data_IF_181639983497
#
_entry.id   IF_181639983497
#
_cell.length_a   1.000
_cell.length_b   1.000
_cell.length_c   1.000
_cell.angle_alpha   90.00
_cell.angle_beta   90.00
_cell.angle_gamma   90.00
#
_symmetry.space_group_name_H-M   'P 1'
#
loop_
_entity.id
_entity.type
_entity.pdbx_description
1 polymer ?
#
# COMPACT_ATOMS: atom_id res chain seq x y z
N UNK A 1 24.12 -26.31 -32.57
CA UNK A 1 23.40 -26.76 -31.69
C UNK A 1 23.96 -27.25 -30.39
N UNK A 2 23.35 -26.37 -29.34
CA UNK A 2 22.37 -25.17 -29.41
C UNK A 2 23.42 -24.54 -28.01
N UNK A 3 23.25 -22.98 -28.46
CA UNK A 3 22.02 -22.14 -27.64
C UNK A 3 23.05 -21.74 -26.96
N UNK A 4 23.62 -20.35 -27.28
CA UNK A 4 24.58 -19.39 -26.08
C UNK A 4 23.01 -18.26 -26.09
N UNK A 5 22.43 -18.96 -24.49
CA UNK A 5 21.45 -17.97 -23.82
C UNK A 5 22.63 -16.56 -23.91
N UNK A 6 22.18 -15.43 -24.77
CA UNK A 6 22.31 -13.85 -24.78
C UNK A 6 21.87 -13.70 -22.99
N UNK A 7 21.90 -13.53 -22.15
CA UNK A 7 21.65 -12.76 -20.74
C UNK A 7 21.36 -11.40 -21.83
N UNK A 8 20.38 -10.75 -21.81
CA UNK A 8 19.72 -9.11 -21.94
C UNK A 8 20.43 -8.31 -20.87
N UNK A 9 21.97 -8.42 -21.07
CA UNK A 9 22.79 -7.08 -20.00
C UNK A 9 21.41 -5.65 -20.46
N UNK A 10 21.32 -5.37 -19.36
CA UNK A 10 20.70 -3.70 -19.45
C UNK A 10 21.88 -2.85 -19.20
N UNK A 11 21.95 -1.63 -20.07
CA UNK A 11 23.04 -1.08 -19.84
C UNK A 11 23.29 0.54 -18.91
N UNK A 12 22.41 0.05 -18.06
CA UNK A 12 22.50 0.88 -16.84
C UNK A 12 23.12 0.08 -15.88
N UNK A 13 23.64 -0.96 -15.73
CA UNK A 13 24.65 -2.30 -15.29
C UNK A 13 26.12 -1.88 -15.29
N UNK A 14 26.37 -1.19 -16.33
CA UNK A 14 28.05 -0.66 -16.84
C UNK A 14 28.47 0.27 -15.81
N UNK A 15 27.94 1.18 -15.83
CA UNK A 15 28.43 2.84 -15.69
C UNK A 15 28.23 2.92 -13.91
N UNK A 16 28.04 2.05 -13.19
CA UNK A 16 28.49 2.18 -11.58
C UNK A 16 29.43 0.80 -11.07
N UNK A 17 29.93 -0.13 -12.34
CA UNK A 17 31.35 -1.20 -11.75
C UNK A 17 32.22 -0.48 -11.87
N UNK A 18 32.59 1.33 -11.81
CA UNK A 18 33.98 1.58 -11.67
C UNK A 18 33.98 2.23 -10.86
N UNK A 19 33.51 2.48 -9.96
CA UNK A 19 33.40 3.28 -8.77
C UNK A 19 33.41 2.93 -7.52
N UNK A 20 33.50 1.54 -6.84
CA UNK A 20 33.66 1.08 -5.92
C UNK A 20 34.27 -0.70 -5.68
N UNK A 21 35.21 -0.99 -6.52
CA UNK A 21 35.78 -2.03 -5.72
C UNK A 21 36.42 -1.89 -4.53
N UNK A 22 36.22 -2.48 -3.38
CA UNK A 22 36.25 -3.24 -2.06
C UNK A 22 34.91 -4.08 -1.69
N UNK A 23 33.59 -4.30 -2.30
CA UNK A 23 32.98 -5.37 -1.70
C UNK A 23 33.16 -6.56 -2.25
N UNK A 24 33.50 -7.62 -1.54
CA UNK A 24 33.28 -8.83 -1.70
C UNK A 24 32.25 -9.53 -2.48
N UNK A 25 32.72 -10.17 -3.60
CA UNK A 25 31.68 -10.53 -4.44
C UNK A 25 29.87 -11.61 -4.03
N UNK A 26 29.88 -11.63 -2.82
CA UNK A 26 28.72 -11.69 -2.53
C UNK A 26 27.36 -11.24 -2.19
N UNK A 27 28.16 -9.67 -2.16
CA UNK A 27 27.42 -8.44 -1.47
C UNK A 27 26.41 -7.84 -2.56
N UNK A 28 24.94 -7.50 -2.11
CA UNK A 28 24.15 -6.81 -2.39
C UNK A 28 24.78 -5.82 -3.79
N UNK A 29 24.58 -5.26 -5.17
CA UNK A 29 24.47 -4.23 -5.48
C UNK A 29 24.14 -2.93 -5.24
N UNK A 30 22.86 -3.15 -4.22
CA UNK A 30 22.56 -2.07 -3.98
C UNK A 30 22.81 -1.74 -2.30
N UNK A 31 23.68 -0.84 -2.19
CA UNK A 31 23.90 0.04 -1.04
C UNK A 31 23.27 -0.75 0.40
N UNK A 32 21.66 0.30 0.09
CA UNK A 32 20.60 -0.25 0.80
C UNK A 32 20.06 -1.60 1.67
N UNK A 33 20.46 -2.39 0.53
CA UNK A 33 20.01 -3.92 0.64
C UNK A 33 21.53 -4.53 1.40
N UNK A 34 22.49 -4.17 1.07
CA UNK A 34 24.31 -4.27 1.81
C UNK A 34 24.44 -4.33 3.17
N UNK A 35 23.55 -3.19 3.55
CA UNK A 35 23.18 -2.45 4.93
C UNK A 35 22.71 -3.29 5.95
N UNK A 36 21.76 -3.78 5.47
CA UNK A 36 20.57 -3.98 5.75
C UNK A 36 19.68 -5.35 6.15
N UNK A 37 20.58 -6.26 4.84
CA UNK A 37 20.13 -7.37 4.74
C UNK A 37 21.57 -8.31 5.52
N UNK A 38 21.57 -9.38 6.38
CA UNK A 38 22.85 -10.23 6.25
C UNK A 38 22.99 -11.49 5.03
N UNK A 39 24.08 -11.69 5.01
CA UNK A 39 24.12 -12.52 3.92
C UNK A 39 24.35 -14.00 4.47
N UNK A 40 24.44 -13.74 5.94
CA UNK A 40 24.28 -15.50 6.08
C UNK A 40 23.35 -15.92 6.72
N UNK A 41 23.07 -17.13 6.22
CA UNK A 41 21.56 -17.94 6.64
C UNK A 41 21.87 -18.98 7.90
N UNK A 42 21.24 -19.47 8.35
CA UNK A 42 20.89 -20.88 9.54
C UNK A 42 19.66 -21.58 9.16
N UNK A 43 20.15 -22.43 8.62
CA UNK A 43 19.60 -23.72 7.56
C UNK A 43 19.07 -24.16 8.32
N UNK A 44 19.23 -24.56 9.76
CA UNK A 44 18.62 -25.50 11.08
C UNK A 44 17.69 -24.82 11.73
N UNK A 45 16.90 -23.57 11.81
CA UNK A 45 16.16 -23.15 12.15
C UNK A 45 14.71 -23.89 11.75
N UNK A 46 13.88 -24.04 12.60
CA UNK A 46 12.55 -24.71 12.14
C UNK A 46 11.97 -23.63 12.12
N UNK A 47 10.87 -23.99 10.58
CA UNK A 47 10.35 -22.58 9.72
C UNK A 47 8.88 -23.11 9.80
N UNK A 48 8.38 -24.01 9.78
CA UNK A 48 6.82 -24.34 9.72
C UNK A 48 6.58 -25.08 10.61
N UNK A 49 6.11 -24.26 11.98
CA UNK A 49 5.82 -25.00 13.07
C UNK A 49 4.44 -24.53 13.47
N UNK A 50 3.80 -25.02 14.28
CA UNK A 50 2.31 -25.16 14.55
C UNK A 50 2.07 -23.42 15.38
N UNK A 51 3.37 -22.86 15.71
CA UNK A 51 3.52 -21.63 16.25
C UNK A 51 2.99 -20.86 15.46
N UNK A 52 4.03 -21.03 13.98
CA UNK A 52 3.11 -20.42 12.73
C UNK A 52 1.82 -20.49 12.02
N UNK A 53 1.67 -21.60 12.51
CA UNK A 53 0.33 -21.56 11.59
C UNK A 53 -0.90 -20.67 12.22
N UNK A 54 -0.63 -21.32 13.71
CA UNK A 54 -1.72 -19.99 14.57
C UNK A 54 -1.92 -18.85 14.44
N UNK A 55 -0.37 -18.38 14.97
CA UNK A 55 -0.32 -16.64 14.84
C UNK A 55 -0.24 -16.35 13.36
N UNK A 56 0.02 -16.53 12.55
CA UNK A 56 -0.02 -16.65 11.24
C UNK A 56 -1.51 -16.33 10.67
N UNK A 57 -2.27 -17.49 10.81
CA UNK A 57 -3.76 -17.52 10.10
C UNK A 57 -4.67 -16.29 11.51
N UNK A 58 -3.91 -16.37 12.56
CA UNK A 58 -5.07 -15.24 13.58
C UNK A 58 -4.64 -13.57 13.23
N UNK A 59 -3.27 -13.54 12.59
CA UNK A 59 -2.60 -12.03 12.54
C UNK A 59 -3.51 -11.51 10.85
N UNK A 60 -3.82 -12.77 9.98
CA UNK A 60 -3.85 -12.77 8.92
C UNK A 60 -5.74 -12.42 8.78
N UNK A 61 -6.01 -12.94 9.69
CA UNK A 61 -7.90 -12.60 9.60
C UNK A 61 -7.91 -11.52 10.37
N UNK A 62 -7.47 -11.18 11.08
CA UNK A 62 -7.52 -9.93 11.92
C UNK A 62 -7.07 -8.36 10.88
N UNK A 63 -5.77 -8.86 10.82
CA UNK A 63 -5.58 -7.62 9.39
C UNK A 63 -6.70 -7.45 8.38
N UNK A 64 -7.49 -8.83 7.72
CA UNK A 64 -8.29 -8.03 7.07
C UNK A 64 -9.36 -7.61 7.01
N UNK A 65 -9.67 -8.62 8.16
CA UNK A 65 -11.34 -7.63 8.95
C UNK A 65 -11.00 -5.98 9.25
N UNK A 66 -9.59 -5.70 9.73
CA UNK A 66 -9.82 -4.39 10.36
C UNK A 66 -9.28 -3.52 9.19
N UNK A 67 -8.78 -3.62 8.32
CA UNK A 67 -8.45 -3.25 7.29
C UNK A 67 -9.35 -3.15 6.22
N UNK A 68 -9.84 -3.88 5.92
CA UNK A 68 -11.86 -3.68 5.14
C UNK A 68 -12.61 -2.52 5.82
N UNK A 69 -12.70 -2.80 7.21
CA UNK A 69 -13.73 -2.22 7.86
C UNK A 69 -13.05 -0.54 7.89
N UNK A 70 -11.71 -0.43 8.22
CA UNK A 70 -11.34 0.96 7.84
C UNK A 70 -11.15 1.82 6.58
N UNK A 71 -11.34 0.65 5.51
CA UNK A 71 -11.43 1.34 3.85
C UNK A 71 -12.66 2.23 3.72
N UNK A 72 -13.50 1.74 4.45
CA UNK A 72 -14.52 2.59 4.30
C UNK A 72 -14.97 4.17 5.05
N UNK A 73 -13.52 4.71 5.43
CA UNK A 73 -13.24 6.05 5.89
C UNK A 73 -13.00 6.82 4.87
N UNK A 74 -13.56 7.88 5.20
CA UNK A 74 -12.87 9.38 4.17
C UNK A 74 -11.55 9.40 3.79
N UNK A 75 -10.48 9.30 4.93
CA UNK A 75 -9.08 8.70 4.98
C UNK A 75 -8.86 7.54 5.75
N UNK A 76 -8.61 6.49 5.03
CA UNK A 76 -8.67 5.15 4.60
C UNK A 76 -7.62 4.90 5.80
N UNK A 77 -7.62 4.06 7.15
CA UNK A 77 -6.62 3.64 8.25
C UNK A 77 -6.57 2.82 7.69
N UNK A 78 -5.00 2.27 7.12
CA UNK A 78 -4.21 0.83 6.90
C UNK A 78 -3.46 0.62 7.89
N UNK A 79 -3.69 -0.47 8.52
CA UNK A 79 -2.74 -1.30 9.52
C UNK A 79 -2.05 -2.46 8.80
N UNK A 80 -0.84 -1.87 8.49
CA UNK A 80 0.28 -2.39 7.87
C UNK A 80 0.81 -4.32 8.80
N UNK A 81 1.51 -4.98 7.75
CA UNK A 81 2.22 -6.29 9.00
C UNK A 81 3.03 -6.60 9.65
N UNK A 82 3.70 -4.44 9.28
CA UNK A 82 4.64 -4.43 10.64
C UNK A 82 3.68 -4.55 12.26
N UNK A 83 2.79 -4.11 12.24
CA UNK A 83 1.75 -4.10 13.41
C UNK A 83 1.65 -5.68 13.84
N UNK A 84 1.52 -6.25 13.06
CA UNK A 84 1.35 -7.72 13.43
C UNK A 84 2.90 -7.95 13.21
N UNK A 85 4.11 -7.87 13.01
CA UNK A 85 5.49 -8.23 13.88
C UNK A 85 5.67 -7.69 14.63
N UNK A 86 5.35 -6.25 15.26
CA UNK A 86 5.50 -6.51 16.69
C UNK A 86 5.13 -7.00 17.58
N UNK A 87 3.36 -7.03 17.07
CA UNK A 87 2.50 -8.19 18.09
C UNK A 87 2.70 -9.36 18.11
N UNK A 88 3.46 -9.91 17.40
CA UNK A 88 3.85 -11.68 17.47
C UNK A 88 5.09 -12.15 17.88
N UNK A 89 5.78 -11.13 18.48
CA UNK A 89 7.13 -10.96 18.76
C UNK A 89 7.03 -11.75 20.48
N UNK A 90 5.72 -10.64 21.42
CA UNK A 90 5.30 -11.19 22.87
C UNK A 90 4.56 -12.37 22.68
N UNK A 91 4.11 -12.57 21.90
CA UNK A 91 3.06 -13.98 21.60
C UNK A 91 3.65 -15.11 21.68
N UNK A 92 5.04 -14.87 20.42
CA UNK A 92 5.59 -16.37 20.07
C UNK A 92 6.56 -16.62 21.15
N UNK A 93 7.00 -15.66 22.08
CA UNK A 93 8.09 -16.38 23.14
C UNK A 93 6.95 -16.77 24.64
N UNK A 94 5.86 -16.26 24.94
CA UNK A 94 5.09 -16.64 25.53
C UNK A 94 4.33 -18.44 24.94
N UNK A 95 4.13 -18.61 23.54
CA UNK A 95 3.79 -19.99 23.15
C UNK A 95 5.10 -20.65 22.96
N UNK A 96 6.05 -20.45 23.19
CA UNK A 96 7.30 -21.24 22.80
C UNK A 96 7.68 -21.78 24.51
N UNK A 97 6.94 -21.01 25.37
CA UNK A 97 7.21 -21.51 27.05
C UNK A 97 6.33 -22.09 27.38
N UNK A 98 4.93 -22.02 26.90
CA UNK A 98 3.71 -22.09 27.27
C UNK A 98 2.90 -23.83 26.11
N UNK A 99 3.65 -23.96 25.29
CA UNK A 99 3.26 -25.26 24.73
C UNK A 99 4.29 -26.03 24.89
N UNK A 100 3.46 -27.09 24.68
CA UNK A 100 4.50 -29.02 25.24
C UNK A 100 5.62 -28.72 24.00
N UNK A 101 6.69 -29.37 24.61
CA UNK A 101 7.66 -30.01 24.07
C UNK A 101 7.25 -31.57 23.35
N UNK A 102 6.53 -32.27 23.72
CA UNK A 102 5.97 -33.53 23.71
C UNK A 102 5.99 -33.63 22.15
N UNK A 103 6.79 -34.69 21.81
CA UNK A 103 6.83 -35.81 20.51
C UNK A 103 4.97 -36.28 20.45
N UNK A 104 5.15 -36.09 19.34
CA UNK A 104 3.85 -36.76 19.33
C UNK A 104 4.16 -38.15 18.22
N UNK A 105 3.60 -39.25 18.22
CA UNK A 105 3.82 -40.41 16.83
C UNK A 105 5.14 -40.86 17.40
N UNK A 106 5.73 -40.83 18.42
CA UNK A 106 7.35 -41.07 18.77
C UNK A 106 7.70 -42.56 17.55
N UNK A 107 8.67 -42.41 16.64
CA UNK A 107 9.33 -43.29 15.89
C UNK A 107 8.24 -43.95 14.79
N UNK A 108 7.42 -43.04 14.53
CA UNK A 108 6.24 -43.31 13.48
C UNK A 108 6.92 -42.39 12.11
N UNK A 109 6.72 -42.36 11.07
CA UNK A 109 6.84 -41.87 9.62
C UNK A 109 6.06 -39.96 10.12
N UNK A 110 5.18 -40.11 10.52
CA UNK A 110 4.48 -38.84 11.28
C UNK A 110 5.18 -38.26 12.98
N UNK A 111 6.18 -38.56 13.14
CA UNK A 111 6.61 -37.92 14.27
C UNK A 111 6.54 -36.43 14.12
N UNK A 112 5.80 -35.89 15.30
CA UNK A 112 6.31 -34.07 14.98
C UNK A 112 5.96 -33.73 16.50
N UNK A 113 6.39 -32.47 17.16
CA UNK A 113 6.30 -31.85 18.21
C UNK A 113 5.72 -30.36 18.19
N UNK A 114 4.76 -30.07 19.17
CA UNK A 114 3.89 -28.40 18.52
C UNK A 114 5.34 -27.29 18.66
N UNK A 115 6.11 -27.85 20.02
CA UNK A 115 7.40 -26.40 20.48
C UNK A 115 8.70 -27.13 20.14
N UNK A 116 9.25 -27.31 18.56
CA UNK A 116 10.34 -28.00 17.99
C UNK A 116 11.80 -26.83 18.85
N UNK A 117 11.59 -25.58 19.43
CA UNK A 117 12.30 -25.15 19.93
C UNK A 117 11.86 -23.73 20.39
N UNK A 118 12.70 -22.31 20.73
CA UNK A 118 12.61 -21.12 20.90
C UNK A 118 12.18 -20.35 19.83
N UNK A 119 11.65 -18.99 19.99
CA UNK A 119 10.57 -18.36 18.68
C UNK A 119 11.98 -18.21 18.10
N UNK A 120 12.11 -18.07 17.21
CA UNK A 120 12.94 -18.13 15.90
C UNK A 120 12.82 -16.65 15.08
N UNK A 121 13.39 -15.91 13.81
CA UNK A 121 13.15 -14.76 13.36
C UNK A 121 12.87 -15.60 11.69
N UNK A 122 12.87 -16.76 11.38
CA UNK A 122 12.26 -17.74 10.53
C UNK A 122 10.84 -18.23 10.42
N UNK A 123 10.34 -18.45 11.64
CA UNK A 123 9.20 -18.70 12.06
C UNK A 123 8.39 -17.14 12.02
N UNK A 124 9.17 -16.11 12.39
CA UNK A 124 8.56 -14.89 12.90
C UNK A 124 8.77 -14.14 11.36
N UNK A 125 9.34 -14.20 10.38
CA UNK A 125 9.06 -13.91 8.80
C UNK A 125 7.89 -14.44 7.99
N UNK A 126 7.86 -16.26 8.51
CA UNK A 126 6.62 -16.48 7.96
C UNK A 126 4.82 -15.90 8.16
N UNK A 127 4.84 -15.88 9.33
CA UNK A 127 4.20 -15.46 10.55
C UNK A 127 3.71 -14.01 9.38
N UNK A 128 4.67 -12.82 9.27
CA UNK A 128 4.52 -11.98 9.19
C UNK A 128 3.99 -11.73 7.74
N UNK A 129 4.29 -12.78 6.55
CA UNK A 129 4.19 -12.94 5.13
C UNK A 129 2.51 -13.25 5.67
N UNK A 130 2.46 -14.35 6.01
CA UNK A 130 0.65 -14.45 6.32
C UNK A 130 -0.08 -13.21 6.49
N UNK A 131 0.49 -12.06 7.55
CA UNK A 131 -0.60 -10.72 7.89
C UNK A 131 -0.71 -10.24 7.05
N UNK A 132 0.92 -9.98 6.08
CA UNK A 132 0.92 -9.23 5.32
C UNK A 132 -0.55 -9.69 4.18
N UNK A 133 -0.55 -11.08 3.60
CA UNK A 133 -1.48 -11.09 2.62
C UNK A 133 -2.32 -11.20 3.03
N UNK A 134 -3.02 -11.03 4.63
CA UNK A 134 -4.52 -10.68 5.20
C UNK A 134 -4.41 -9.22 5.50
N UNK A 135 -3.02 -7.86 4.92
CA UNK A 135 -3.25 -6.41 5.09
C UNK A 135 -3.88 -6.35 3.95
N UNK A 136 -3.76 -6.73 2.57
CA UNK A 136 -4.25 -6.38 1.99
C UNK A 136 -6.16 -6.10 1.48
N UNK A 137 -6.48 -5.47 1.03
CA UNK A 137 -8.40 -5.28 0.41
C UNK A 137 -8.20 -5.68 -0.72
N UNK A 138 -8.90 -7.48 -1.06
CA UNK A 138 -9.08 -7.20 -2.14
C UNK A 138 -10.20 -6.19 -3.49
N UNK A 139 -9.72 -5.89 -4.34
CA UNK A 139 -9.96 -4.76 -5.01
C UNK A 139 -11.38 -5.51 -5.90
N UNK A 140 -11.51 -5.98 -5.67
CA UNK A 140 -12.56 -6.58 -5.99
C UNK A 140 -14.00 -6.30 -5.14
N UNK A 141 -13.47 -6.27 -4.32
CA UNK A 141 -15.00 -5.73 -2.74
C UNK A 141 -15.55 -4.73 -3.99
N UNK A 142 -15.24 -3.85 -3.92
CA UNK A 142 -15.32 -2.27 -4.40
C UNK A 142 -16.67 -2.47 -5.04
N UNK A 143 -16.23 -3.58 -6.42
CA UNK A 143 -17.64 -3.70 -7.21
C UNK A 143 -19.05 -4.44 -6.51
N UNK A 144 -18.48 -5.37 -5.39
CA UNK A 144 -19.78 -5.69 -5.03
C UNK A 144 -20.17 -4.75 -3.72
N UNK A 145 -19.40 -3.63 -3.06
CA UNK A 145 -19.76 -2.59 -2.46
C UNK A 145 -21.03 -1.67 -3.57
N UNK A 146 -20.13 -1.59 -4.96
CA UNK A 146 -20.85 -0.32 -5.65
C UNK A 146 -22.44 -0.87 -6.37
N UNK A 147 -22.32 -2.33 -6.92
CA UNK A 147 -23.74 -3.20 -7.09
C UNK A 147 -24.70 -2.70 -5.76
N UNK A 148 -24.02 -3.25 -4.05
CA UNK A 148 -24.79 -2.81 -3.21
C UNK A 148 -25.41 -1.77 -2.72
N UNK A 149 -24.63 -0.76 -2.48
CA UNK A 149 -24.62 0.64 -2.23
C UNK A 149 -25.37 1.68 -3.14
N UNK A 150 -24.55 1.85 -4.56
CA UNK A 150 -24.78 2.69 -5.63
C UNK A 150 -26.17 2.03 -6.75
N UNK A 151 -26.09 0.83 -6.53
CA UNK A 151 -27.37 0.48 -7.32
C UNK A 151 -28.29 -0.28 -6.94
N UNK A 152 -28.09 -0.55 -5.58
CA UNK A 152 -29.47 -1.00 -4.88
C UNK A 152 -29.59 -2.61 -5.26
N UNK A 153 -28.90 -3.25 -5.80
CA UNK A 153 -28.76 -4.55 -6.38
C UNK A 153 -28.51 -5.55 -5.03
N UNK A 154 -28.87 -6.82 -5.33
CA UNK A 154 -28.73 -7.72 -4.05
C UNK A 154 -27.54 -9.11 -4.94
N UNK A 155 -26.76 -9.00 -4.55
CA UNK A 155 -25.43 -9.97 -5.09
C UNK A 155 -25.68 -10.73 -3.85
N UNK A 156 -25.60 -12.19 -4.25
CA UNK A 156 -26.09 -13.44 -3.27
C UNK A 156 -24.45 -13.61 -3.02
N UNK A 157 -24.26 -14.33 -1.89
CA UNK A 157 -22.64 -14.37 -0.97
C UNK A 157 -21.70 -15.34 -1.68
N UNK A 158 -22.43 -16.23 -2.32
CA UNK A 158 -21.64 -17.14 -3.14
C UNK A 158 -20.84 -16.51 -4.47
N UNK A 159 -22.01 -15.90 -5.15
CA UNK A 159 -21.82 -14.96 -6.38
C UNK A 159 -20.51 -13.98 -5.75
N UNK A 160 -20.59 -13.16 -4.92
CA UNK A 160 -20.00 -12.03 -4.46
C UNK A 160 -17.99 -12.97 -4.20
N UNK A 161 -18.32 -13.86 -3.57
CA UNK A 161 -17.27 -14.97 -3.32
C UNK A 161 -16.49 -15.47 -4.08
N UNK A 162 -17.34 -16.02 -5.59
CA UNK A 162 -16.62 -16.54 -6.48
C UNK A 162 -15.62 -15.35 -7.21
N UNK A 163 -16.40 -14.06 -7.46
CA UNK A 163 -15.83 -13.21 -7.40
C UNK A 163 -14.45 -12.50 -7.43
N UNK A 164 -14.38 -12.49 -6.21
CA UNK A 164 -13.52 -11.95 -5.07
C UNK A 164 -12.20 -13.42 -5.29
N UNK A 165 -12.52 -14.51 -5.28
CA UNK A 165 -11.84 -15.45 -5.30
C UNK A 165 -11.14 -15.49 -6.90
N UNK A 166 -11.81 -15.44 -7.74
CA UNK A 166 -11.41 -15.72 -8.73
C UNK A 166 -10.39 -14.21 -9.60
N UNK A 167 -10.82 -13.05 -8.89
CA UNK A 167 -9.60 -11.75 -9.19
C UNK A 167 -8.06 -12.15 -8.63
N UNK A 168 -8.09 -12.82 -6.92
CA UNK A 168 -7.09 -12.91 -5.66
C UNK A 168 -6.48 -14.12 -6.68
N UNK A 169 -7.34 -15.13 -6.91
CA UNK A 169 -6.20 -16.62 -7.77
C UNK A 169 -5.74 -15.77 -9.04
N UNK A 170 -6.31 -15.18 -9.61
CA UNK A 170 -5.68 -14.47 -11.03
C UNK A 170 -4.18 -13.82 -10.58
N UNK A 171 -4.75 -12.57 -9.37
CA UNK A 171 -3.61 -11.76 -9.17
C UNK A 171 -2.64 -12.43 -8.52
N UNK A 172 -2.52 -13.53 -7.57
CA UNK A 172 -1.55 -14.65 -7.13
C UNK A 172 -0.88 -15.26 -8.46
N UNK A 173 -1.63 -15.61 -9.48
CA UNK A 173 -0.95 -16.41 -10.77
C UNK A 173 -0.20 -15.58 -11.23
N UNK A 174 -0.48 -14.21 -11.12
CA UNK A 174 0.49 -13.48 -12.05
C UNK A 174 1.27 -12.69 -11.21
N UNK A 175 1.63 -12.76 -10.23
CA UNK A 175 2.63 -12.70 -9.31
C UNK A 175 4.10 -14.04 -9.13
N UNK A 176 3.37 -15.07 -9.43
CA UNK A 176 3.84 -16.45 -9.52
C UNK A 176 4.71 -15.84 -11.04
N UNK A 177 3.90 -15.74 -11.80
CA UNK A 177 4.37 -15.87 -13.38
C UNK A 177 5.79 -14.43 -13.55
N UNK A 178 5.85 -13.90 -12.81
CA UNK A 178 6.46 -12.80 -12.96
C UNK A 178 7.52 -12.56 -11.59
N UNK A 179 7.78 -13.78 -10.78
CA UNK A 179 8.68 -13.54 -9.94
C UNK A 179 10.41 -13.70 -10.21
N UNK A 180 10.13 -15.11 -11.68
CA UNK A 180 11.30 -14.72 -12.01
C UNK A 180 11.92 -13.41 -12.48
N UNK A 181 11.56 -12.52 -13.01
CA UNK A 181 11.50 -11.07 -13.29
C UNK A 181 11.78 -9.98 -12.41
N UNK A 182 10.71 -10.36 -11.50
CA UNK A 182 10.71 -9.01 -10.33
C UNK A 182 11.21 -9.55 -9.00
N UNK A 183 11.92 -10.47 -8.93
CA UNK A 183 12.14 -11.42 -7.33
C UNK A 183 13.52 -11.74 -7.08
N UNK A 184 13.78 -12.26 -8.81
CA UNK A 184 15.01 -13.53 -8.07
C UNK A 184 15.95 -12.46 -8.96
N UNK A 185 16.46 -11.24 -9.84
CA UNK A 185 17.12 -10.72 -10.35
C UNK A 185 17.58 -9.50 -8.47
N UNK A 186 18.96 -9.83 -8.14
CA UNK A 186 19.64 -9.28 -6.78
C UNK A 186 19.81 -7.53 -7.32
N UNK A 187 19.14 -7.03 -8.58
CA UNK A 187 19.52 -5.72 -8.58
C UNK A 187 17.86 -5.10 -8.07
N UNK A 188 16.60 -5.98 -8.45
CA UNK A 188 15.36 -5.66 -8.52
C UNK A 188 15.02 -5.91 -6.54
N UNK A 189 14.94 -4.96 -6.36
CA UNK A 189 14.47 -4.50 -4.40
C UNK A 189 13.71 -4.02 -3.95
N UNK A 190 12.95 -3.96 -3.03
CA UNK A 190 11.53 -3.00 -2.98
C UNK A 190 12.02 -2.58 -1.78
N UNK A 191 11.88 -1.09 -1.26
CA UNK A 191 12.57 -0.42 -0.22
C UNK A 191 11.24 -0.44 0.85
N UNK A 192 10.03 -1.02 0.61
CA UNK A 192 9.18 -1.11 1.97
C UNK A 192 9.15 -2.34 2.52
N UNK A 193 10.25 -3.62 1.99
CA UNK A 193 10.67 -5.17 2.50
C UNK A 193 12.07 -4.36 3.38
N UNK A 194 12.85 -3.06 3.08
CA UNK A 194 13.64 -3.32 3.66
C UNK A 194 13.58 -2.80 5.49
N UNK A 195 12.32 -1.86 5.63
CA UNK A 195 11.94 -1.64 6.62
C UNK A 195 11.15 -2.55 7.48
N UNK A 196 10.50 -3.93 6.86
CA UNK A 196 10.47 -4.98 7.83
C UNK A 196 11.69 -5.68 8.07
N UNK A 197 12.38 -5.90 7.30
CA UNK A 197 14.06 -6.78 7.69
C UNK A 197 14.58 -5.80 8.82
N UNK A 198 14.34 -4.90 8.64
CA UNK A 198 15.30 -4.13 9.40
C UNK A 198 14.55 -3.80 11.58
N UNK A 199 13.59 -3.75 11.02
CA UNK A 199 12.59 -4.20 12.46
C UNK A 199 13.00 -5.90 12.95
N UNK A 200 13.11 -6.75 12.09
CA UNK A 200 13.06 -8.28 12.04
C UNK A 200 14.57 -8.60 13.15
N UNK A 201 15.85 -7.60 12.20
CA UNK A 201 17.00 -7.55 12.88
C UNK A 201 17.04 -6.74 14.48
N UNK A 202 16.29 -5.32 14.67
CA UNK A 202 15.56 -4.98 15.74
C UNK A 202 15.37 -6.35 16.56
N UNK A 203 14.53 -6.86 16.41
CA UNK A 203 13.76 -7.66 17.54
C UNK A 203 14.47 -8.57 17.86
N UNK A 204 15.43 -9.68 17.12
CA UNK A 204 15.91 -10.68 17.18
C UNK A 204 17.38 -10.85 17.29
N UNK A 205 18.46 -9.92 16.86
CA UNK A 205 20.08 -9.42 16.79
C UNK A 205 20.15 -9.56 18.03
N UNK A 206 20.78 -9.98 19.21
CA UNK A 206 21.42 -9.31 20.02
C UNK A 206 22.49 -8.26 19.96
N UNK A 207 22.02 -6.90 20.08
CA UNK A 207 22.75 -5.61 20.50
C UNK A 207 24.17 -5.24 21.69
N UNK A 208 24.86 -5.60 20.95
CA UNK A 208 26.62 -5.08 21.72
C UNK A 208 26.31 -4.11 22.40
N UNK A 209 25.77 -3.48 23.41
CA UNK A 209 25.51 -2.61 24.25
C UNK A 209 26.98 -1.04 23.85
N UNK A 210 26.69 -0.51 23.24
CA UNK A 210 28.19 0.75 23.20
C UNK A 210 27.92 1.05 25.13
N UNK A 211 28.45 1.24 25.53
CA UNK A 211 29.01 1.87 27.28
C UNK A 211 27.63 3.77 27.81
N UNK A 212 27.92 4.31 26.27
CA UNK A 212 26.66 5.54 26.22
C UNK A 212 25.79 5.61 24.88
N UNK A 213 25.92 4.89 24.66
CA UNK A 213 24.49 4.91 23.58
C UNK A 213 23.23 4.31 24.19
N UNK A 214 22.04 4.65 23.50
CA UNK A 214 20.65 4.38 23.35
C UNK A 214 20.13 2.77 22.36
N UNK A 215 20.30 1.95 23.05
CA UNK A 215 19.98 0.85 22.19
C UNK A 215 18.57 0.81 21.21
N UNK A 216 18.92 -0.19 20.35
CA UNK A 216 17.57 0.31 18.52
C UNK A 216 16.30 0.24 19.64
N UNK A 217 16.34 -0.68 20.22
CA UNK A 217 15.09 -1.32 21.03
C UNK A 217 14.28 -0.16 22.24
N UNK A 218 15.21 0.79 22.54
CA UNK A 218 14.74 1.56 23.40
C UNK A 218 14.22 3.19 23.06
N UNK A 219 14.85 3.33 21.54
CA UNK A 219 14.63 4.15 20.58
C UNK A 219 12.82 3.43 20.61
N UNK A 220 13.46 2.79 19.59
CA UNK A 220 11.96 2.14 19.50
C UNK A 220 10.87 2.25 20.08
N UNK A 221 10.98 1.74 21.32
CA UNK A 221 9.87 2.21 22.58
C UNK A 221 9.92 3.25 23.21
N UNK A 222 10.36 4.50 22.73
CA UNK A 222 10.59 5.68 23.54
C UNK A 222 9.64 6.26 21.85
N UNK A 223 9.84 6.20 20.91
CA UNK A 223 9.20 6.53 19.56
C UNK A 223 8.12 6.30 19.62
N UNK A 224 7.71 5.12 20.13
CA UNK A 224 6.48 4.21 19.81
C UNK A 224 5.45 5.12 20.78
N UNK A 225 6.00 5.29 22.04
CA UNK A 225 4.89 5.89 22.69
C UNK A 225 4.51 6.89 22.78
N UNK A 226 5.35 8.01 22.07
CA UNK A 226 5.81 9.40 21.94
C UNK A 226 4.41 9.58 20.53
N UNK A 227 4.77 8.69 19.62
CA UNK A 227 3.62 8.66 18.69
C UNK A 227 2.56 8.02 19.38
N UNK A 228 2.24 7.39 19.96
CA UNK A 228 1.16 6.70 20.61
C UNK A 228 0.20 7.76 21.45
N UNK A 229 0.97 8.50 22.42
CA UNK A 229 0.38 9.89 23.02
C UNK A 229 0.38 11.04 21.61
N UNK A 230 1.06 11.12 21.00
CA UNK A 230 0.38 12.50 19.92
C UNK A 230 -0.31 12.22 19.26
N UNK A 231 -1.11 10.69 18.84
CA UNK A 231 -2.25 10.51 18.23
C UNK A 231 -3.22 10.40 18.68
N UNK A 232 -3.45 11.01 19.83
CA UNK A 232 -4.53 11.96 21.04
C UNK A 232 -4.75 13.49 20.36
N UNK A 233 -3.81 13.58 19.79
CA UNK A 233 -4.03 15.13 19.55
C UNK A 233 -5.03 15.19 18.18
N UNK A 234 -4.40 14.56 17.02
CA UNK A 234 -5.20 14.65 15.51
C UNK A 234 -6.40 14.13 15.99
N UNK A 235 -6.57 12.99 16.33
CA UNK A 235 -7.79 12.12 16.40
C UNK A 235 -8.53 11.88 17.24
N UNK A 236 -8.12 13.21 18.18
CA UNK A 236 -9.64 13.25 19.22
C UNK A 236 -9.62 14.76 20.01
N UNK A 237 -8.90 15.24 20.46
CA UNK A 237 -8.66 16.54 20.75
C UNK A 237 -8.73 17.94 19.71
N UNK A 238 -8.22 17.53 18.67
CA UNK A 238 -8.11 18.44 17.86
C UNK A 238 -7.84 18.33 16.45
N UNK A 239 -9.21 17.61 15.69
CA UNK A 239 -9.13 16.90 14.52
C UNK A 239 -8.77 17.71 13.38
N UNK A 240 -8.81 19.28 13.38
CA UNK A 240 -8.17 20.35 12.79
C UNK A 240 -6.90 20.07 12.48
N UNK A 241 -6.37 19.61 13.31
CA UNK A 241 -5.04 19.07 13.05
C UNK A 241 -4.48 17.77 11.75
N UNK A 242 -5.84 17.41 11.11
CA UNK A 242 -5.48 16.63 10.06
C UNK A 242 -5.56 17.68 8.72
N UNK A 243 -6.06 18.90 8.52
CA UNK A 243 -5.71 19.46 7.14
C UNK A 243 -5.92 20.91 7.69
N UNK A 244 -4.99 21.55 8.08
CA UNK A 244 -4.83 22.85 8.68
C UNK A 244 -5.23 23.74 7.44
N UNK A 245 -5.83 24.10 6.96
CA UNK A 245 -6.07 24.80 5.64
C UNK A 245 -5.54 26.55 6.18
N UNK A 246 -4.38 27.26 6.32
CA UNK A 246 -4.01 28.83 6.70
C UNK A 246 -4.47 29.65 5.30
N UNK A 247 -5.07 29.68 4.33
CA UNK A 247 -5.70 30.18 3.19
C UNK A 247 -6.53 30.20 3.34
N UNK A 248 -7.84 29.26 3.66
CA UNK A 248 -9.26 29.08 4.42
C UNK A 248 -9.21 29.98 5.46
N UNK A 249 -8.67 30.03 6.63
CA UNK A 249 -8.25 30.76 7.73
C UNK A 249 -8.51 32.24 7.60
N UNK A 250 -7.25 32.55 6.47
CA UNK A 250 -7.31 34.53 6.18
C UNK A 250 -8.40 34.77 5.60
N UNK A 251 -8.87 34.13 4.76
CA UNK A 251 -10.02 34.11 4.06
C UNK A 251 -11.55 33.67 3.78
N UNK A 252 -12.09 33.45 4.74
CA UNK A 252 -12.83 32.15 4.83
C UNK A 252 -14.41 32.32 4.31
N UNK A 253 -14.32 34.06 3.92
CA UNK A 253 -15.49 34.09 2.97
C UNK A 253 -15.76 33.70 1.26
N UNK A 254 -14.16 33.94 0.92
CA UNK A 254 -13.87 33.61 -0.82
C UNK A 254 -13.84 32.22 -0.86
N UNK A 255 -14.92 31.94 -1.87
CA UNK A 255 -14.80 30.62 -2.87
C UNK A 255 -14.25 30.82 -3.47
N UNK A 256 -13.00 31.77 -3.87
CA UNK A 256 -11.97 30.76 -4.55
C UNK A 256 -10.85 30.56 -3.89
N UNK A 257 -10.58 31.09 -2.82
CA UNK A 257 -10.13 30.56 -1.72
C UNK A 257 -10.13 29.72 -0.61
N UNK A 258 -11.25 28.84 -0.68
CA UNK A 258 -11.44 27.89 -0.55
C UNK A 258 -11.37 26.74 -1.42
N UNK A 259 -11.94 27.14 -2.65
CA UNK A 259 -11.46 26.18 -3.75
C UNK A 259 -10.22 25.97 -3.86
N UNK A 260 -9.36 26.80 -3.68
CA UNK A 260 -7.79 26.43 -3.98
C UNK A 260 -7.14 26.03 -2.88
N UNK A 261 -7.65 26.72 -1.54
CA UNK A 261 -6.61 26.82 -0.17
C UNK A 261 -7.25 24.90 0.72
N UNK A 262 -8.35 24.70 0.23
CA UNK A 262 -9.24 23.47 1.03
C UNK A 262 -8.25 22.57 1.15
N UNK A 263 -8.05 21.48 1.66
CA UNK A 263 -7.15 19.92 1.43
C UNK A 263 -8.11 18.81 1.53
N UNK A 264 -9.58 19.07 2.30
CA UNK A 264 -10.18 18.03 2.08
C UNK A 264 -11.52 18.48 0.74
N UNK A 265 -11.79 19.33 0.10
CA UNK A 265 -12.88 19.88 -0.40
C UNK A 265 -12.38 20.93 -1.67
N UNK A 266 -11.06 20.83 -1.63
CA UNK A 266 -10.57 21.65 -2.37
C UNK A 266 -8.52 21.17 -3.55
N UNK A 267 -8.06 21.91 -3.82
CA UNK A 267 -7.00 22.01 -4.77
C UNK A 267 -5.70 21.61 -3.48
N UNK A 268 -6.13 22.06 -2.17
CA UNK A 268 -5.06 21.82 -1.24
C UNK A 268 -3.67 23.01 -0.96
N UNK A 269 -3.82 24.36 -1.90
CA UNK A 269 -2.82 24.84 -2.02
C UNK A 269 -2.26 25.25 -0.52
N UNK A 270 -1.66 25.00 0.42
CA UNK A 270 -0.87 25.61 1.67
C UNK A 270 -1.70 24.89 2.63
N UNK A 271 -2.40 24.00 2.06
CA UNK A 271 -2.98 22.84 3.57
C UNK A 271 -1.66 22.02 3.88
N UNK A 272 -1.78 22.03 5.24
CA UNK A 272 -0.73 21.40 6.10
C UNK A 272 -1.57 20.11 7.20
N UNK A 273 -1.04 18.86 6.72
CA UNK A 273 -1.75 18.00 7.74
C UNK A 273 -0.64 18.17 8.93
N UNK A 274 -0.60 17.47 10.41
CA UNK A 274 0.34 17.02 11.63
C UNK A 274 -0.47 16.04 11.25
N UNK A 275 -1.88 15.02 10.88
CA UNK A 275 -1.97 13.81 11.52
C UNK A 275 -0.85 12.96 10.08
N UNK A 276 -0.25 12.32 10.86
CA UNK A 276 -0.07 10.85 9.85
C UNK A 276 -0.48 10.33 9.10
N UNK A 277 -1.50 9.51 9.91
CA UNK A 277 -2.65 8.84 9.12
C UNK A 277 -3.04 9.02 7.61
N UNK A 278 -3.54 10.41 8.03
CA UNK A 278 -3.95 11.78 7.42
C UNK A 278 -3.10 11.56 5.85
N UNK A 279 -1.80 11.55 6.39
CA UNK A 279 -0.92 12.31 5.22
C UNK A 279 -0.15 10.72 4.70
N UNK A 280 -0.21 9.77 5.29
CA UNK A 280 -0.01 8.44 4.21
C UNK A 280 -1.39 7.29 3.74
N UNK A 281 -2.05 7.99 3.64
CA UNK A 281 -3.43 7.21 3.94
C UNK A 281 -3.25 6.77 2.64
N UNK A 282 -2.93 7.67 1.54
CA UNK A 282 -3.39 7.14 -0.17
C UNK A 282 -2.12 6.47 -0.91
N UNK A 283 -0.77 6.97 -0.45
CA UNK A 283 0.77 6.80 -0.85
C UNK A 283 1.53 6.36 -0.02
N UNK A 284 0.76 5.63 1.41
CA UNK A 284 1.79 5.02 1.76
C UNK A 284 2.84 5.93 3.02
N UNK A 285 3.57 5.29 3.40
CA UNK A 285 4.76 6.22 4.08
C UNK A 285 5.72 6.53 3.08
N UNK A 286 6.39 7.58 2.90
CA UNK A 286 7.24 8.78 2.69
C UNK A 286 8.69 8.07 2.60
N UNK A 287 9.01 7.51 4.17
CA UNK A 287 10.10 7.65 5.02
C UNK A 287 11.17 6.07 4.30
N UNK A 288 9.70 5.35 3.44
CA UNK A 288 10.78 3.85 3.01
C UNK A 288 10.48 4.57 1.58
N UNK A 289 9.89 4.95 0.76
CA UNK A 289 10.23 5.77 -0.42
C UNK A 289 11.75 5.84 -0.86
N UNK A 290 12.46 5.79 -1.81
CA UNK A 290 13.78 6.70 -2.39
C UNK A 290 12.99 8.28 -2.67
N UNK A 291 14.22 9.26 -2.44
CA UNK A 291 13.88 10.70 -2.56
C UNK A 291 13.60 10.92 -3.97
N UNK A 292 14.37 10.04 -4.85
CA UNK A 292 14.16 10.61 -6.49
C UNK A 292 13.03 10.29 -6.83
N UNK A 293 12.21 8.90 -6.49
CA UNK A 293 10.69 8.68 -6.40
C UNK A 293 9.50 9.75 -5.83
N UNK A 294 10.36 10.03 -4.96
CA UNK A 294 8.94 11.02 -4.23
C UNK A 294 8.92 12.05 -4.77
N UNK A 295 10.06 12.57 -4.92
CA UNK A 295 10.59 13.69 -6.01
C UNK A 295 9.72 14.04 -7.52
N UNK A 296 9.85 13.01 -8.33
CA UNK A 296 9.30 12.73 -9.09
C UNK A 296 7.61 12.32 -9.01
N UNK A 297 7.20 12.04 -8.24
CA UNK A 297 5.86 12.43 -8.14
C UNK A 297 5.50 13.11 -7.69
N UNK A 298 6.11 14.32 -7.11
CA UNK A 298 5.86 15.64 -6.37
C UNK A 298 5.56 16.61 -7.52
N UNK A 299 7.03 16.20 -8.58
CA UNK A 299 6.70 16.92 -9.37
C UNK A 299 5.37 16.86 -10.58
N UNK A 300 4.97 15.20 -10.81
CA UNK A 300 3.99 15.37 -11.12
C UNK A 300 2.72 16.16 -10.93
N UNK A 301 2.49 15.61 -9.23
CA UNK A 301 1.82 15.90 -8.68
C UNK A 301 1.38 17.49 -8.88
N UNK A 302 2.04 18.60 -8.48
CA UNK A 302 2.57 19.96 -8.72
C UNK A 302 2.09 19.94 -10.08
N UNK A 303 2.61 19.34 -11.26
CA UNK A 303 1.88 19.93 -12.58
C UNK A 303 0.57 19.77 -12.59
N UNK A 304 0.27 18.61 -12.54
CA UNK A 304 -1.41 17.89 -12.59
C UNK A 304 -2.35 18.96 -11.57
N UNK A 305 -1.92 18.83 -10.29
CA UNK A 305 -3.11 19.51 -9.41
C UNK A 305 -3.31 21.05 -9.51
N UNK A 306 -1.73 21.52 -9.66
CA UNK A 306 -1.58 22.91 -9.61
C UNK A 306 -1.23 23.88 -10.86
N UNK A 307 -0.94 23.17 -11.92
CA UNK A 307 -1.09 23.63 -13.53
C UNK A 307 -2.51 23.36 -14.50
N UNK A 308 -2.47 21.69 -14.62
CA UNK A 308 -3.43 21.02 -15.58
C UNK A 308 -4.87 21.63 -14.96
N UNK A 309 -5.27 21.05 -13.71
CA UNK A 309 -6.53 21.40 -13.50
C UNK A 309 -7.52 22.18 -13.00
N UNK A 310 -6.64 23.42 -12.73
CA UNK A 310 -6.50 25.00 -12.70
C UNK A 310 -7.23 25.31 -14.36
N UNK A 311 -5.94 25.42 -15.03
CA UNK A 311 -6.41 25.99 -16.57
C UNK A 311 -7.69 25.03 -16.91
N UNK A 312 -8.03 23.69 -16.85
CA UNK A 312 -9.17 23.08 -17.28
C UNK A 312 -10.09 23.49 -17.06
N UNK A 313 -10.33 23.50 -15.76
CA UNK A 313 -11.15 24.35 -14.67
C UNK A 313 -11.45 25.89 -15.28
N UNK A 314 -10.65 26.43 -15.32
CA UNK A 314 -10.77 28.23 -15.70
C UNK A 314 -11.13 28.50 -16.74
N UNK A 315 -10.62 27.65 -17.68
CA UNK A 315 -10.86 27.88 -19.59
C UNK A 315 -11.83 27.29 -19.47
N UNK A 316 -13.18 26.40 -18.96
CA UNK A 316 -14.21 25.57 -18.97
C UNK A 316 -13.66 24.49 -19.71
N UNK A 317 -12.78 24.16 -20.08
CA UNK A 317 -12.72 22.80 -20.77
C UNK A 317 -14.10 21.61 -19.93
N UNK A 318 -14.61 20.93 -20.85
CA UNK A 318 -15.44 19.87 -20.63
C UNK A 318 -16.54 20.37 -19.33
N UNK A 319 -16.79 22.06 -19.59
CA UNK A 319 -18.03 22.52 -18.74
C UNK A 319 -17.54 22.70 -17.33
N UNK A 320 -16.29 22.14 -16.92
CA UNK A 320 -15.94 22.16 -15.89
C UNK A 320 -16.38 23.40 -14.42
N UNK A 321 -16.96 24.65 -14.88
CA UNK A 321 -17.03 25.38 -14.36
C UNK A 321 -18.73 25.06 -13.50
N UNK A 322 -19.50 24.21 -14.04
CA UNK A 322 -20.75 24.28 -13.91
C UNK A 322 -21.17 22.81 -12.32
N UNK A 323 -19.90 22.36 -12.22
CA UNK A 323 -18.85 21.87 -10.96
C UNK A 323 -18.03 21.80 -10.29
N UNK A 324 -18.17 21.02 -8.68
CA UNK A 324 -17.02 21.38 -7.99
C UNK A 324 -15.72 21.12 -8.81
N UNK A 325 -14.60 21.46 -8.47
CA UNK A 325 -13.31 21.24 -8.74
C UNK A 325 -12.72 20.05 -8.62
N UNK A 326 -13.42 19.60 -7.10
CA UNK A 326 -13.22 18.49 -6.32
C UNK A 326 -14.34 16.92 -5.99
N UNK A 327 -14.37 16.69 -6.72
CA UNK A 327 -16.00 15.96 -6.15
C UNK A 327 -15.74 14.06 -6.92
N UNK A 328 -15.94 13.37 -6.04
CA UNK A 328 -16.26 11.90 -6.32
C UNK A 328 -17.78 11.73 -6.66
N UNK A 329 -18.43 12.97 -6.97
CA UNK A 329 -19.97 13.08 -7.37
C UNK A 329 -20.13 13.06 -8.71
N UNK A 330 -20.90 12.20 -9.40
CA UNK A 330 -21.20 12.15 -10.80
C UNK A 330 -22.58 13.37 -10.89
N UNK A 331 -22.64 13.83 -11.96
CA UNK A 331 -23.45 15.31 -12.28
C UNK A 331 -23.55 15.51 -14.13
N UNK A 332 -24.70 15.87 -14.31
CA UNK A 332 -25.43 16.35 -15.35
C UNK A 332 -24.73 17.76 -15.87
N UNK A 333 -25.14 17.81 -16.90
CA UNK A 333 -24.50 18.93 -17.80
C UNK A 333 -24.41 20.51 -16.55
N UNK A 334 -26.14 20.83 -16.19
CA UNK A 334 -26.56 21.51 -15.64
C UNK A 334 -25.90 21.84 -14.13
N UNK A 335 -24.94 20.56 -13.64
CA UNK A 335 -24.37 20.57 -12.23
C UNK A 335 -24.87 20.01 -11.26
N UNK A 336 -26.36 19.66 -11.42
CA UNK A 336 -27.20 18.76 -10.97
C UNK A 336 -26.62 17.41 -10.68
N UNK A 337 -26.78 16.40 -9.69
CA UNK A 337 -26.29 15.40 -9.01
C UNK A 337 -26.85 14.09 -10.55
N UNK A 338 -26.17 13.10 -10.89
CA UNK A 338 -26.60 11.72 -11.92
C UNK A 338 -27.36 11.05 -11.37
N UNK A 339 -28.81 10.75 -11.34
CA UNK A 339 -29.07 9.67 -10.92
C UNK A 339 -28.87 8.65 -12.06
N UNK A 340 -28.00 7.77 -10.92
CA UNK A 340 -27.81 6.56 -11.95
C UNK A 340 -29.18 5.36 -11.52
N UNK A 341 -29.79 5.76 -10.64
CA UNK A 341 -30.76 4.59 -10.53
C UNK A 341 -32.07 4.55 -12.17
N UNK A 342 -32.06 5.83 -12.81
CA UNK A 342 -32.92 5.97 -13.66
C UNK A 342 -32.27 5.37 -15.37
N UNK A 343 -31.28 5.30 -15.38
CA UNK A 343 -30.62 4.77 -16.53
C UNK A 343 -30.46 3.43 -16.64
N UNK A 344 -30.78 2.75 -15.44
CA UNK A 344 -30.90 0.74 -15.73
C UNK A 344 -32.12 0.43 -15.14
N UNK A 345 -32.18 -0.86 -16.18
CA UNK A 345 -33.56 -1.24 -15.95
C UNK A 345 -33.28 -2.64 -14.89
N UNK A 346 -34.82 -3.40 -14.50
CA UNK A 346 -34.84 -3.97 -13.37
C UNK A 346 -33.58 -5.09 -13.54
N UNK A 347 -33.58 -5.67 -14.73
CA UNK A 347 -32.24 -6.47 -15.42
C UNK A 347 -30.70 -6.23 -15.21
N UNK A 348 -30.41 -4.84 -14.64
CA UNK A 348 -29.09 -4.47 -14.55
C UNK A 348 -28.54 -3.49 -15.85
N UNK A 349 -29.29 -3.80 -16.80
CA UNK A 349 -28.89 -2.99 -18.02
C UNK A 349 -29.10 -2.17 -17.77
N UNK A 350 -28.11 -1.06 -19.04
CA UNK A 350 -28.00 0.32 -19.32
C UNK A 350 -29.42 0.28 -19.89
N UNK A 351 -30.46 1.53 -19.71
CA UNK A 351 -31.43 1.57 -20.43
C UNK A 351 -30.55 2.91 -21.62
N UNK A 352 -30.59 2.71 -22.39
CA UNK A 352 -29.86 3.61 -23.88
C UNK A 352 -31.09 4.78 -23.71
N UNK A 353 -32.64 4.75 -23.80
CA UNK A 353 -33.22 5.55 -24.10
C UNK A 353 -33.44 6.30 -23.03
N UNK A 354 -33.55 6.11 -21.97
CA UNK A 354 -33.44 7.08 -20.65
C UNK A 354 -31.98 7.86 -20.47
N UNK A 355 -31.36 7.03 -20.82
CA UNK A 355 -29.42 7.24 -21.23
C UNK A 355 -29.57 8.82 -22.02
N UNK A 356 -30.44 8.98 -23.38
CA UNK A 356 -30.25 9.79 -24.02
C UNK A 356 -30.86 10.81 -23.33
N UNK A 357 -32.48 10.67 -22.50
CA UNK A 357 -33.03 11.93 -22.61
C UNK A 357 -32.81 11.89 -20.87
N UNK A 358 -31.51 11.57 -19.95
CA UNK A 358 -31.02 12.03 -18.76
C UNK A 358 -30.13 12.92 -18.73
N UNK A 359 -28.86 12.65 -20.36
CA UNK A 359 -27.99 13.28 -20.77
C UNK A 359 -26.53 12.71 -20.48
N UNK A 360 -25.92 13.28 -21.36
CA UNK A 360 -24.12 12.68 -20.93
C UNK A 360 -24.19 13.30 -18.97
N UNK A 361 -23.43 12.17 -18.78
CA UNK A 361 -22.38 11.80 -17.52
C UNK A 361 -21.21 12.73 -17.93
N UNK A 362 -21.28 13.74 -16.75
CA UNK A 362 -20.22 14.58 -16.18
C UNK A 362 -19.20 13.95 -15.17
N UNK A 363 -17.95 14.46 -14.94
CA UNK A 363 -17.22 14.21 -13.97
C UNK A 363 -16.59 15.43 -13.51
N UNK A 364 -16.09 15.45 -11.87
CA UNK A 364 -15.17 17.01 -11.44
C UNK A 364 -13.56 17.00 -12.38
N UNK A 365 -13.38 18.04 -12.69
CA UNK A 365 -12.50 17.78 -13.23
C UNK A 365 -11.16 17.43 -12.91
N UNK A 366 -10.88 16.96 -11.66
CA UNK A 366 -9.85 16.09 -10.83
C UNK A 366 -9.54 15.00 -10.95
N UNK A 367 -10.96 14.59 -10.55
CA UNK A 367 -11.40 13.05 -11.38
C UNK A 367 -11.36 12.53 -12.59
N UNK A 368 -11.55 13.45 -13.43
CA UNK A 368 -11.23 12.92 -15.03
C UNK A 368 -9.76 12.95 -15.40
N UNK A 369 -9.21 13.99 -14.58
CA UNK A 369 -7.82 13.75 -14.71
C UNK A 369 -7.06 12.74 -14.19
N UNK A 370 -7.59 12.52 -12.69
CA UNK A 370 -7.08 11.25 -12.02
C UNK A 370 -7.66 9.85 -13.11
N UNK A 371 -8.51 9.46 -13.97
CA UNK A 371 -8.74 8.78 -15.17
C UNK A 371 -7.68 8.45 -16.11
N UNK A 372 -7.63 9.92 -16.29
CA UNK A 372 -6.64 10.24 -17.90
C UNK A 372 -5.38 9.89 -17.88
N UNK A 373 -4.88 9.81 -16.77
CA UNK A 373 -3.64 9.65 -16.09
C UNK A 373 -3.23 8.28 -15.42
N UNK A 374 -4.15 7.26 -14.81
CA UNK A 374 -4.07 6.18 -15.00
C UNK A 374 -4.38 5.59 -15.52
N UNK A 375 -4.80 5.84 -17.17
CA UNK A 375 -4.71 5.24 -18.35
C UNK A 375 -3.28 5.41 -19.35
N UNK A 376 -2.56 7.17 -19.09
CA UNK A 376 -1.52 7.37 -19.50
C UNK A 376 -0.05 6.13 -19.06
N UNK A 377 -0.47 6.42 -17.68
CA UNK A 377 0.54 5.83 -16.70
C UNK A 377 0.71 4.07 -17.57
N UNK A 378 -0.17 3.43 -17.97
CA UNK A 378 0.02 2.31 -18.69
C UNK A 378 0.85 2.39 -19.92
N UNK A 379 0.07 3.04 -20.81
CA UNK A 379 0.82 3.25 -22.26
C UNK A 379 2.59 4.13 -21.76
N UNK A 380 2.44 5.04 -20.89
CA UNK A 380 4.12 5.68 -20.99
C UNK A 380 4.89 4.48 -20.39
N UNK A 381 4.72 3.52 -19.46
CA UNK A 381 5.32 2.42 -19.05
C UNK A 381 6.08 1.86 -20.29
N UNK A 382 5.19 1.29 -21.73
CA UNK A 382 5.03 0.72 -23.08
C UNK A 382 6.33 1.85 -23.47
N UNK A 383 6.28 3.30 -23.41
CA UNK A 383 7.13 3.80 -24.05
C UNK A 383 8.20 4.46 -23.76
N UNK A 384 7.86 3.95 -21.92
CA UNK A 384 9.49 4.11 -21.46
C UNK A 384 10.34 2.69 -21.85
N UNK A 385 9.14 1.62 -21.85
CA UNK A 385 10.58 0.52 -22.06
C UNK A 385 10.95 0.59 -23.45
N UNK A 386 10.14 1.10 -24.71
CA UNK A 386 10.90 0.88 -25.53
C UNK A 386 11.54 2.03 -25.83
N UNK A 387 11.59 3.53 -25.25
CA UNK A 387 13.06 4.61 -25.73
C UNK A 387 13.98 4.07 -24.31
N UNK A 388 13.95 3.54 -23.62
CA UNK A 388 15.05 3.20 -22.73
C UNK A 388 15.70 1.63 -23.18
N UNK A 389 15.15 0.73 -23.41
CA UNK A 389 15.10 -0.79 -23.43
C UNK A 389 15.18 -1.60 -24.79
N UNK A 390 14.74 -0.56 -25.71
CA UNK A 390 14.51 -0.74 -27.18
C UNK A 390 15.30 -1.31 -27.94
N UNK A 391 16.48 -1.32 -27.21
CA UNK A 391 17.99 -1.47 -28.18
C UNK A 391 18.35 -2.99 -28.19
#
# INVERSE_FOLDING_TARGET
MNDTESEISAPLIQTDQLLHCNSTDDDSPVEQVALTVPITDDSTLPVVTFRMWVLGSIACFLLSFLNQFFWYRSEPLTITSISAQIAVVPLGHLMAKGITDRVFFKGSKWEFTLNPGPFNVKEHVLITIFANSGAGNPYAIHVVSAVKLFYKQKLSFWVALIVIITTQVLGFGWAGIFRRYLVEPAAMWWPQNLVQVSIFRALHDKEQRDKNGMTRNQFFLIAFICSFGYYVFPGYLFPMLSSLSWLCLLFPSSVLVQQLGSGLRGLGVGAIGLDWSTISSYLGSPLASPWFATANIAVGYFLVMYAVAPLMYWFNVYKARNFPIFSDGLFKENGQDYNISKIIDPNFHIDLEKYDHEGRLYLSIVLLLTYGFSFACLTATVVHVFLFHGR
#
